data_IF_036974427117
#
_entry.id   IF_036974427117
#
_cell.length_a   1.000
_cell.length_b   1.000
_cell.length_c   1.000
_cell.angle_alpha   90.00
_cell.angle_beta   90.00
_cell.angle_gamma   90.00
#
_symmetry.space_group_name_H-M   'P 1'
#
loop_
_entity.id
_entity.type
_entity.pdbx_description
1 polymer ?
#
# COMPACT_ATOMS: atom_id res chain seq x y z
N UNK A 1 -3.67 -2.00 35.93
CA UNK A 1 -2.33 -2.53 35.62
C UNK A 1 -2.15 -2.68 33.94
N UNK A 2 -1.62 -1.87 33.49
CA UNK A 2 -1.86 -1.60 31.79
C UNK A 2 -1.42 -3.34 31.30
N UNK A 3 -1.80 -4.12 30.87
CA UNK A 3 -1.01 -5.47 29.94
C UNK A 3 -0.14 -4.91 29.69
N UNK A 4 1.10 -4.67 29.84
CA UNK A 4 1.98 -4.61 28.56
C UNK A 4 1.81 -5.47 26.98
N UNK A 5 1.48 -4.47 26.33
CA UNK A 5 1.20 -4.79 24.93
C UNK A 5 2.75 -4.88 24.38
N UNK A 6 2.97 -6.20 24.27
CA UNK A 6 4.24 -6.59 23.78
C UNK A 6 4.24 -6.33 21.83
N UNK A 7 4.35 -5.26 21.20
CA UNK A 7 4.42 -5.16 20.20
C UNK A 7 5.80 -5.72 19.62
N UNK A 8 5.37 -6.84 18.44
CA UNK A 8 6.68 -7.26 17.64
C UNK A 8 7.23 -6.72 16.57
N UNK A 9 8.44 -5.63 16.60
CA UNK A 9 8.65 -4.76 15.78
C UNK A 9 9.05 -5.78 14.52
N UNK A 10 9.89 -6.93 14.20
CA UNK A 10 10.33 -7.74 12.95
C UNK A 10 8.78 -8.05 12.52
N UNK A 11 7.71 -8.41 13.42
CA UNK A 11 6.37 -9.21 12.41
C UNK A 11 5.53 -7.35 11.83
N UNK A 12 5.58 -6.44 12.07
CA UNK A 12 5.14 -5.42 11.54
C UNK A 12 6.13 -4.82 10.28
N UNK A 13 6.97 -5.63 10.37
CA UNK A 13 7.96 -5.09 9.47
C UNK A 13 7.78 -6.31 8.10
N UNK A 14 7.30 -7.19 8.53
CA UNK A 14 6.96 -8.22 8.12
C UNK A 14 5.64 -7.91 6.90
N UNK A 15 4.57 -7.60 7.82
CA UNK A 15 3.68 -6.93 7.65
C UNK A 15 3.61 -5.85 6.50
N UNK A 16 4.28 -4.43 6.98
CA UNK A 16 4.45 -3.63 5.45
C UNK A 16 4.98 -4.35 4.73
N UNK A 17 6.07 -4.99 4.38
CA UNK A 17 6.66 -5.96 3.32
C UNK A 17 5.79 -6.68 2.51
N UNK A 18 4.78 -7.06 3.18
CA UNK A 18 3.33 -8.11 2.15
C UNK A 18 2.66 -7.02 1.28
N UNK A 19 2.60 -5.56 2.25
CA UNK A 19 1.86 -4.66 1.52
C UNK A 19 2.65 -3.96 0.42
N UNK A 20 3.26 -3.56 0.62
CA UNK A 20 4.14 -3.45 -0.60
C UNK A 20 4.57 -4.21 -1.16
N UNK A 21 4.94 -5.20 -1.34
CA UNK A 21 4.53 -6.33 -2.64
C UNK A 21 2.68 -6.57 -3.36
N UNK A 22 2.25 -6.57 -2.30
CA UNK A 22 0.44 -6.52 -2.68
C UNK A 22 0.26 -4.59 -3.67
N UNK A 23 0.58 -3.62 -3.40
CA UNK A 23 0.40 -3.02 -3.84
C UNK A 23 1.64 -2.61 -5.07
N UNK A 24 2.53 -3.36 -5.72
CA UNK A 24 3.20 -3.38 -6.16
C UNK A 24 2.92 -4.14 -7.47
N UNK A 25 2.09 -5.40 -7.18
CA UNK A 25 1.48 -6.34 -7.88
C UNK A 25 0.29 -5.56 -8.56
N UNK A 26 -0.68 -4.52 -7.92
CA UNK A 26 -1.65 -4.06 -7.81
C UNK A 26 -1.46 -2.79 -9.21
N UNK A 27 -0.24 -2.26 -8.69
CA UNK A 27 0.22 -0.82 -9.76
C UNK A 27 0.40 -2.00 -11.16
N UNK A 28 1.07 -3.02 -11.21
CA UNK A 28 1.59 -4.19 -12.51
C UNK A 28 0.85 -4.50 -13.51
N UNK A 29 -0.65 -5.16 -12.31
CA UNK A 29 -1.79 -5.10 -13.06
C UNK A 29 -2.95 -3.80 -13.64
N UNK A 30 -2.13 -3.02 -13.33
CA UNK A 30 -3.39 -1.40 -13.77
C UNK A 30 -2.59 -1.05 -14.86
N UNK A 31 -0.97 -1.57 -15.03
CA UNK A 31 -0.10 -0.59 -16.17
C UNK A 31 -0.67 -0.30 -17.07
N UNK A 32 -1.53 0.76 -17.62
CA UNK A 32 -1.79 1.12 -19.37
C UNK A 32 -1.56 0.83 -20.40
N UNK A 33 -0.31 0.45 -20.50
CA UNK A 33 0.21 -0.55 -21.28
C UNK A 33 -0.22 -1.77 -21.84
N UNK A 34 -0.73 -2.84 -20.54
CA UNK A 34 -1.72 -3.78 -20.56
C UNK A 34 -3.49 -3.70 -20.86
N UNK A 35 -3.68 -2.49 -20.61
CA UNK A 35 -4.83 -1.76 -21.30
C UNK A 35 -4.95 -1.79 -22.48
N UNK A 36 -5.01 -2.64 -23.28
CA UNK A 36 -5.73 -2.27 -25.08
C UNK A 36 -7.39 -2.03 -25.27
N UNK A 37 -7.05 -0.50 -24.68
CA UNK A 37 -8.27 -0.08 -25.23
C UNK A 37 -7.93 0.61 -26.67
N UNK A 38 -8.60 -0.63 -27.83
CA UNK A 38 -8.73 -0.46 -28.72
C UNK A 38 -9.90 0.49 -29.08
N UNK A 39 -9.38 1.92 -30.07
CA UNK A 39 -10.67 2.77 -30.24
C UNK A 39 -11.38 2.44 -31.38
N UNK A 40 -11.00 1.76 -32.45
CA UNK A 40 -11.46 0.39 -33.36
C UNK A 40 -12.60 -0.75 -32.72
N UNK A 41 -12.91 -0.68 -31.69
CA UNK A 41 -13.76 -1.40 -31.03
C UNK A 41 -15.40 -1.69 -30.54
N UNK A 42 -15.74 -0.14 -30.86
CA UNK A 42 -17.04 0.20 -30.89
C UNK A 42 -17.30 0.91 -32.21
N UNK A 43 -16.49 0.91 -33.22
CA UNK A 43 -17.15 1.43 -34.44
C UNK A 43 -17.59 2.87 -34.58
N UNK A 44 -17.91 3.76 -35.48
CA UNK A 44 -18.73 4.93 -35.81
C UNK A 44 -19.40 5.05 -35.64
N UNK A 45 -20.89 3.75 -35.21
CA UNK A 45 -22.16 3.68 -35.33
C UNK A 45 -22.16 3.68 -33.48
N UNK A 46 -21.40 2.84 -32.83
CA UNK A 46 -21.20 3.03 -31.17
C UNK A 46 -21.06 4.38 -30.28
N UNK A 47 -20.78 5.07 -30.76
CA UNK A 47 -19.62 6.34 -30.24
C UNK A 47 -19.96 6.65 -28.51
N UNK A 48 -21.49 6.65 -28.64
CA UNK A 48 -22.04 6.79 -27.45
C UNK A 48 -21.58 6.02 -26.19
N UNK A 49 -21.47 4.75 -26.74
CA UNK A 49 -21.63 3.51 -25.83
C UNK A 49 -20.05 2.95 -25.95
N UNK A 50 -19.11 3.64 -26.75
CA UNK A 50 -18.13 3.27 -26.41
C UNK A 50 -17.27 4.70 -25.38
N UNK A 51 -18.20 5.96 -25.63
CA UNK A 51 -17.72 6.93 -24.65
C UNK A 51 -17.66 6.73 -23.19
N UNK A 52 -19.08 6.00 -22.68
CA UNK A 52 -19.93 6.08 -21.95
C UNK A 52 -18.68 4.55 -20.68
N UNK A 53 -18.31 3.49 -21.87
CA UNK A 53 -17.67 2.53 -21.39
C UNK A 53 -15.99 3.40 -20.84
N UNK A 54 -15.55 4.02 -21.87
CA UNK A 54 -14.49 5.09 -21.76
C UNK A 54 -14.24 5.79 -20.21
N UNK A 55 -15.57 6.10 -19.93
CA UNK A 55 -16.04 6.84 -19.27
C UNK A 55 -16.22 6.13 -17.55
N UNK A 56 -16.49 4.98 -17.20
CA UNK A 56 -16.55 3.75 -16.58
C UNK A 56 -15.23 3.27 -16.77
N UNK A 57 -14.56 3.17 -17.52
CA UNK A 57 -13.10 3.02 -16.99
C UNK A 57 -12.38 3.68 -16.59
N UNK A 58 -12.03 4.73 -17.05
CA UNK A 58 -11.62 5.98 -16.51
C UNK A 58 -12.01 5.61 -14.44
N UNK A 59 -13.24 5.63 -14.48
CA UNK A 59 -13.59 5.67 -12.93
C UNK A 59 -13.10 4.51 -12.36
N UNK A 60 -13.72 3.40 -12.38
CA UNK A 60 -12.87 2.14 -11.83
C UNK A 60 -11.38 2.12 -11.74
N UNK A 61 -10.46 2.70 -13.22
CA UNK A 61 -8.81 3.08 -12.81
C UNK A 61 -8.59 4.10 -12.25
N UNK A 62 -9.54 5.08 -11.86
CA UNK A 62 -9.47 6.07 -10.73
C UNK A 62 -9.17 5.18 -9.04
N UNK A 63 -10.41 4.56 -9.09
CA UNK A 63 -10.46 3.71 -7.52
C UNK A 63 -10.13 2.79 -7.51
N UNK A 64 -9.14 2.09 -8.30
CA UNK A 64 -8.21 1.37 -8.29
C UNK A 64 -6.82 1.77 -7.46
N UNK A 65 -6.52 2.89 -8.62
CA UNK A 65 -5.07 4.11 -7.70
C UNK A 65 -5.30 4.41 -6.58
N UNK A 66 -6.58 5.28 -6.14
CA UNK A 66 -6.59 4.95 -4.67
C UNK A 66 -6.66 4.20 -3.57
N UNK A 67 -6.63 2.76 -4.07
CA UNK A 67 -6.49 1.46 -3.06
C UNK A 67 -5.12 1.58 -3.08
N UNK A 68 -4.68 1.60 -4.50
CA UNK A 68 -2.97 0.92 -4.59
C UNK A 68 -2.41 1.94 -3.57
N UNK A 69 -2.72 3.39 -3.82
CA UNK A 69 -2.09 4.58 -2.65
C UNK A 69 -2.73 4.74 -1.09
N UNK A 70 -3.55 3.77 -0.97
CA UNK A 70 -4.16 3.49 0.09
C UNK A 70 -3.46 2.28 1.12
N UNK A 71 -2.88 1.74 0.22
CA UNK A 71 -2.30 0.10 0.34
C UNK A 71 -0.98 0.61 1.01
N UNK A 72 -0.04 1.26 0.05
CA UNK A 72 1.49 1.78 0.18
C UNK A 72 1.46 2.64 1.34
N UNK A 73 0.33 3.78 1.40
CA UNK A 73 0.59 4.80 2.64
C UNK A 73 0.67 3.60 3.99
N UNK A 74 -0.52 3.07 3.86
CA UNK A 74 -0.52 2.00 5.07
C UNK A 74 0.77 1.60 5.41
N UNK A 75 1.86 0.90 4.34
CA UNK A 75 2.74 -0.04 4.76
C UNK A 75 3.78 0.93 5.20
N UNK A 76 3.37 2.04 4.91
CA UNK A 76 4.68 3.79 5.35
C UNK A 76 4.46 3.77 6.98
N UNK A 77 3.17 3.78 6.78
CA UNK A 77 2.82 3.91 8.29
C UNK A 77 2.85 2.95 9.27
N UNK A 78 3.19 1.23 8.89
CA UNK A 78 3.50 0.53 9.73
C UNK A 78 5.05 0.08 10.17
N UNK A 79 5.59 0.73 8.80
CA UNK A 79 7.21 0.96 8.97
C UNK A 79 7.58 1.60 9.73
N UNK A 80 7.08 3.21 9.63
CA UNK A 80 7.07 4.28 10.67
C UNK A 80 7.52 3.32 11.95
N UNK A 81 6.40 3.02 12.10
CA UNK A 81 6.06 2.73 13.82
C UNK A 81 6.74 1.54 14.16
N UNK A 82 7.26 0.72 13.33
CA UNK A 82 8.34 -0.22 14.01
C UNK A 82 9.26 0.02 13.85
N UNK A 83 9.57 0.90 13.18
CA UNK A 83 11.08 1.61 13.79
C UNK A 83 10.95 2.26 14.92
N UNK A 84 10.30 2.95 14.98
CA UNK A 84 9.98 3.51 16.38
C UNK A 84 10.06 2.86 17.64
N UNK A 85 9.11 1.98 17.64
CA UNK A 85 9.63 0.74 18.48
C UNK A 85 10.79 0.18 18.86
N UNK A 86 11.57 -0.26 17.89
CA UNK A 86 12.71 -0.52 17.85
C UNK A 86 13.54 0.87 18.10
N UNK A 87 13.67 1.71 17.91
CA UNK A 87 14.03 2.64 19.11
C UNK A 87 14.14 3.17 20.19
N UNK A 88 12.81 2.99 20.20
CA UNK A 88 12.34 3.53 22.06
C UNK A 88 13.02 1.73 22.92
N UNK A 89 12.98 0.76 22.18
CA UNK A 89 13.24 -0.81 22.78
C UNK A 89 15.06 -0.20 22.91
N UNK A 90 15.49 0.23 22.25
CA UNK A 90 17.18 0.33 22.14
C UNK A 90 17.54 1.27 23.11
N UNK A 91 16.76 2.01 23.27
CA UNK A 91 16.99 3.13 24.40
C UNK A 91 16.71 3.27 25.73
N UNK A 92 15.65 2.60 26.02
CA UNK A 92 15.16 1.82 27.16
C UNK A 92 16.32 0.46 27.47
N UNK A 93 16.76 -0.37 26.78
CA UNK A 93 17.47 -1.07 26.90
C UNK A 93 18.81 -0.75 27.42
N UNK A 94 19.19 0.52 26.49
CA UNK A 94 20.64 1.46 26.72
C UNK A 94 20.14 2.10 28.64
N UNK A 95 19.32 2.66 28.85
CA UNK A 95 19.42 2.81 30.13
C UNK A 95 19.03 2.03 31.76
N UNK A 96 18.56 1.16 31.41
CA UNK A 96 19.28 -0.21 32.26
C UNK A 96 20.72 -0.69 32.34
N UNK A 97 21.28 -0.72 30.55
CA UNK A 97 22.76 -0.94 30.75
C UNK A 97 23.82 0.12 31.55
N UNK A 98 23.38 1.30 31.67
CA UNK A 98 24.43 2.16 32.32
C UNK A 98 24.09 2.39 34.06
N UNK A 99 23.34 1.52 34.27
CA UNK A 99 22.90 1.66 35.78
C UNK A 99 23.89 0.47 36.18
N UNK A 100 24.41 -0.71 35.71
CA UNK A 100 25.40 -1.18 35.94
C UNK A 100 26.60 -0.95 36.34
N UNK A 101 26.80 -0.02 36.13
CA UNK A 101 28.59 0.59 36.81
C UNK A 101 28.56 1.65 37.92
#
# INVERSE_FOLDING_TARGET
>A
MADELFIDPPALKKIASRLYDGGSDCTFALDPSHQFLCDDMFGGRRKDIGQAFVSWFIQEDGKVNDLVNQTLSHADHVHSDATLFEQQSDEHKSVFQRQEV
#
